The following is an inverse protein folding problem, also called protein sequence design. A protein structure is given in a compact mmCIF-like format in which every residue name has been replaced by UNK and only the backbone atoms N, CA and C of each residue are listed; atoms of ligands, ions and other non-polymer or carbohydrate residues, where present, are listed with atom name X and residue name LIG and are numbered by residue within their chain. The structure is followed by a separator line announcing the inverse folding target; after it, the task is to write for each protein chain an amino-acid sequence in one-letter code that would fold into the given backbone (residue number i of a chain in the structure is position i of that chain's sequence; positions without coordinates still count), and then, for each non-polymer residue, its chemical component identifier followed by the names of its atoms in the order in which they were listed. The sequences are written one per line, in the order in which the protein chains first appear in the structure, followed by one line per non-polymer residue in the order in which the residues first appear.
data_IF_508639637632
#
_entry.id   IF_508639637632
#
_cell.length_a   1.000
_cell.length_b   1.000
_cell.length_c   1.000
_cell.angle_alpha   90.00
_cell.angle_beta   90.00
_cell.angle_gamma   90.00
#
_symmetry.space_group_name_H-M   'P 1'
#
loop_
_entity.id
_entity.type
_entity.pdbx_description
1 polymer ?
#
# COMPACT_ATOMS: atom_id res chain seq x y z
N UNK A 1 -7.27 10.66 2.76
CA UNK A 1 -5.78 10.49 3.24
C UNK A 1 -6.19 10.24 4.50
N UNK A 2 -5.72 9.11 4.74
CA UNK A 2 -5.59 7.97 5.60
C UNK A 2 -4.14 7.99 6.58
N UNK A 3 -4.49 8.65 8.05
CA UNK A 3 -3.39 8.84 9.27
C UNK A 3 -2.82 7.74 9.41
N UNK A 4 -1.64 6.98 8.77
CA UNK A 4 -0.73 5.81 9.22
C UNK A 4 0.02 5.99 10.84
N UNK A 5 -0.95 5.37 11.81
CA UNK A 5 -0.72 4.70 13.33
C UNK A 5 -1.17 3.50 12.86
N UNK A 6 -1.50 2.78 11.97
CA UNK A 6 -1.40 0.81 12.16
C UNK A 6 -0.84 0.77 10.43
N UNK A 7 -1.11 -0.69 10.01
CA UNK A 7 -0.75 -1.13 9.13
C UNK A 7 -2.11 -0.72 8.39
N UNK A 8 -2.03 -0.56 7.07
CA UNK A 8 -3.01 -0.55 5.51
C UNK A 8 -3.19 -1.81 4.66
N UNK A 9 -4.59 -2.48 4.70
CA UNK A 9 -4.30 -3.14 3.65
C UNK A 9 -4.77 -2.12 2.60
N UNK A 10 -4.91 -2.08 1.74
CA UNK A 10 -5.25 -1.39 0.46
C UNK A 10 -5.54 -2.66 -0.79
N UNK A 11 -7.04 -2.19 -1.41
CA UNK A 11 -7.27 -3.10 -2.68
C UNK A 11 -8.71 -2.48 -3.09
N UNK A 12 -9.35 -3.47 -4.09
CA UNK A 12 -10.46 -3.10 -4.50
C UNK A 12 -11.73 -3.76 -3.69
N UNK A 13 -11.45 -4.69 -2.73
CA UNK A 13 -12.43 -5.56 -1.93
C UNK A 13 -11.19 -6.11 -0.66
N UNK A 14 -10.26 -5.03 0.39
CA UNK A 14 -9.58 -5.60 0.91
C UNK A 14 -10.26 -6.57 1.82
N UNK A 15 -9.10 -7.64 2.78
CA UNK A 15 -9.49 -8.51 3.99
C UNK A 15 -8.91 -8.00 4.54
N UNK A 16 -8.85 -8.07 5.96
CA UNK A 16 -8.00 -7.97 6.77
C UNK A 16 -7.76 -9.37 7.43
N UNK A 17 -6.94 -9.84 8.41
CA UNK A 17 -5.77 -11.16 8.42
C UNK A 17 -5.69 -11.18 9.93
N UNK A 18 -5.69 -9.73 10.76
CA UNK A 18 -5.43 -10.00 12.28
C UNK A 18 -6.22 -10.55 13.29
N UNK A 19 -5.89 -11.29 13.91
CA UNK A 19 -6.75 -12.07 14.99
C UNK A 19 -6.81 -11.73 16.10
N UNK A 20 -6.33 -10.14 16.18
CA UNK A 20 -6.44 -9.27 17.62
C UNK A 20 -7.24 -7.86 17.50
N UNK A 21 -8.44 -7.51 17.68
CA UNK A 21 -8.85 -6.04 17.72
C UNK A 21 -7.92 -4.70 17.72
N UNK A 22 -6.74 -5.03 18.81
CA UNK A 22 -5.98 -4.07 18.99
C UNK A 22 -4.68 -3.93 17.79
N UNK A 23 -4.77 -5.33 16.70
CA UNK A 23 -3.70 -5.29 15.61
C UNK A 23 -3.97 -4.98 14.29
N UNK A 24 -5.58 -4.98 14.24
CA UNK A 24 -6.15 -4.73 12.98
C UNK A 24 -5.84 -3.42 12.11
N UNK A 25 -5.37 -4.18 10.90
CA UNK A 25 -5.09 -2.96 9.65
C UNK A 25 -6.17 -2.28 9.52
N UNK A 26 -5.96 -1.33 8.95
CA UNK A 26 -7.00 -0.87 8.28
C UNK A 26 -7.33 -1.29 6.83
N UNK A 27 -8.69 -0.97 6.07
CA UNK A 27 -8.86 -1.29 4.89
C UNK A 27 -9.40 0.14 4.43
N UNK A 28 -8.58 0.15 3.26
CA UNK A 28 -8.27 0.83 2.51
C UNK A 28 -9.02 0.61 0.98
N UNK A 29 -10.67 0.94 0.73
CA UNK A 29 -10.98 0.12 -0.52
C UNK A 29 -10.87 1.39 -1.36
N UNK A 30 -10.27 0.74 -3.02
CA UNK A 30 -10.22 1.66 -3.64
C UNK A 30 -10.90 1.18 -5.39
N UNK A 31 -11.38 2.47 -6.00
CA UNK A 31 -12.47 2.12 -6.83
C UNK A 31 -12.01 1.31 -7.69
N UNK A 32 -11.44 -0.05 -8.55
CA UNK A 32 -11.39 -0.44 -9.76
C UNK A 32 -12.17 -0.49 -10.75
N UNK A 33 -12.28 0.33 -11.52
CA UNK A 33 -13.65 -0.17 -12.61
C UNK A 33 -13.04 -1.20 -13.88
N UNK A 34 -11.89 -1.10 -14.35
CA UNK A 34 -10.92 -2.38 -15.12
C UNK A 34 -10.82 -3.72 -14.10
N UNK A 35 -10.96 -3.55 -12.89
CA UNK A 35 -10.65 -4.75 -11.77
C UNK A 35 -9.10 -4.94 -12.19
N UNK A 36 -8.43 -3.86 -12.55
CA UNK A 36 -6.83 -4.06 -12.49
C UNK A 36 -6.61 -4.11 -11.01
N UNK A 37 -7.15 -3.82 -10.01
CA UNK A 37 -6.58 -3.84 -9.09
C UNK A 37 -6.93 -5.03 -7.79
N UNK A 38 -6.51 -5.95 -7.57
CA UNK A 38 -6.68 -6.94 -6.80
C UNK A 38 -7.81 -6.84 -5.48
N UNK A 39 -8.28 -7.94 -5.24
CA UNK A 39 -8.71 -7.85 -3.76
C UNK A 39 -8.11 -7.04 -3.20
N UNK A 40 -7.18 -8.02 -2.91
CA UNK A 40 -6.48 -7.33 -1.14
C UNK A 40 -4.78 -7.24 -2.07
N UNK A 41 -4.47 -5.99 -2.65
CA UNK A 41 -3.48 -5.30 -3.15
C UNK A 41 -2.09 -5.42 -2.75
N UNK A 42 -1.85 -4.52 -1.61
CA UNK A 42 -1.16 -4.13 -1.04
C UNK A 42 -1.04 -3.93 0.22
N UNK A 43 -0.21 -3.99 0.81
CA UNK A 43 -0.04 -3.20 2.52
C UNK A 43 0.70 -2.55 2.89
N UNK A 44 0.79 -1.01 3.31
CA UNK A 44 1.40 -0.12 4.17
C UNK A 44 1.63 -0.65 5.22
N UNK A 45 2.63 -1.41 6.08
CA UNK A 45 3.11 -1.79 6.87
C UNK A 45 3.52 -0.21 7.98
N UNK A 46 3.57 -0.48 9.29
CA UNK A 46 3.79 1.10 9.93
C UNK A 46 4.66 0.27 11.47
N UNK A 47 5.94 0.38 11.40
CA UNK A 47 6.61 -0.01 12.46
C UNK A 47 7.10 1.51 13.20
N UNK A 48 6.99 1.69 14.55
CA UNK A 48 7.31 2.66 15.00
C UNK A 48 7.86 3.76 13.83
N UNK A 49 8.84 4.73 13.62
CA UNK A 49 8.70 5.96 12.53
C UNK A 49 8.64 5.43 11.22
N UNK A 50 9.07 3.69 11.07
CA UNK A 50 9.30 3.13 9.27
C UNK A 50 7.70 2.92 8.57
N UNK A 51 7.83 2.81 7.93
CA UNK A 51 6.82 2.68 6.49
C UNK A 51 7.40 2.09 5.76
N UNK A 52 6.66 0.64 5.27
CA UNK A 52 7.12 0.40 4.62
C UNK A 52 5.65 -0.83 3.54
N UNK A 53 6.00 -0.64 2.16
CA UNK A 53 4.98 -0.98 1.32
C UNK A 53 5.33 -2.65 1.14
N UNK A 54 4.52 -2.94 1.09
CA UNK A 54 4.14 -4.99 0.70
C UNK A 54 3.02 -5.58 -0.13
N UNK A 55 3.54 -6.12 -1.56
CA UNK A 55 2.45 -6.35 -2.34
C UNK A 55 2.43 -7.51 -2.12
N UNK A 56 0.99 -7.94 -1.72
CA UNK A 56 0.23 -9.03 -0.83
C UNK A 56 -0.21 -10.26 -2.40
N UNK A 57 0.64 -10.34 -3.27
CA UNK A 57 0.47 -11.09 -4.42
C UNK A 57 -0.54 -10.37 -5.73
N UNK A 58 -0.79 -8.91 -5.67
CA UNK A 58 -1.18 -8.92 -6.78
C UNK A 58 -1.33 -9.04 -8.27
N UNK A 59 -2.05 -9.15 -9.28
CA UNK A 59 -1.96 -9.99 -10.37
C UNK A 59 -1.19 -8.59 -11.13
N UNK A 60 -1.44 -7.42 -10.96
CA UNK A 60 -0.68 -6.36 -11.86
C UNK A 60 0.48 -5.60 -11.50
N UNK A 61 0.44 -5.84 -10.17
CA UNK A 61 1.93 -5.63 -9.31
C UNK A 61 1.48 -4.14 -8.54
N UNK A 62 2.37 -3.61 -8.11
CA UNK A 62 2.60 -2.93 -7.24
C UNK A 62 3.79 -1.79 -7.26
N UNK A 63 3.92 -0.58 -7.57
CA UNK A 63 5.01 0.05 -8.40
C UNK A 63 5.60 1.54 -7.33
N UNK A 64 6.95 1.46 -6.87
CA UNK A 64 7.08 2.51 -6.04
C UNK A 64 7.57 3.66 -7.13
N UNK A 65 6.88 4.74 -6.98
CA UNK A 65 7.17 5.94 -7.61
C UNK A 65 8.49 6.97 -6.77
N UNK A 66 9.69 7.29 -6.73
CA UNK A 66 10.47 8.45 -6.32
C UNK A 66 10.75 9.67 -7.07
N UNK A 67 10.68 10.74 -6.61
CA UNK A 67 11.04 11.74 -7.22
C UNK A 67 12.94 11.09 -8.17
N UNK A 68 13.04 11.34 -9.08
CA UNK A 68 14.44 11.49 -9.85
C UNK A 68 14.99 10.01 -9.57
N UNK A 69 13.96 8.81 -9.33
CA UNK A 69 14.54 7.23 -9.74
C UNK A 69 12.89 7.09 -10.65
N UNK A 70 13.64 5.63 -11.42
CA UNK A 70 12.39 5.06 -12.45
C UNK A 70 11.89 4.63 -11.34
N UNK A 71 10.40 3.89 -11.82
CA UNK A 71 9.86 3.44 -11.42
C UNK A 71 10.33 1.95 -10.85
N UNK A 72 10.22 1.43 -9.04
CA UNK A 72 10.37 0.45 -9.17
C UNK A 72 9.85 -0.58 -8.78
N UNK A 73 9.38 -2.01 -9.18
CA UNK A 73 8.35 -2.60 -8.74
C UNK A 73 8.80 -3.39 -7.48
N UNK A 74 7.41 -3.49 -6.51
CA UNK A 74 7.62 -4.09 -5.01
C UNK A 74 7.63 -5.16 -5.39
N UNK A 75 8.64 -6.32 -4.90
CA UNK A 75 8.43 -7.71 -5.05
C UNK A 75 7.08 -8.10 -4.19
N UNK A 76 6.73 -9.31 -4.67
CA UNK A 76 5.95 -10.20 -3.88
C UNK A 76 6.40 -10.10 -2.72
N UNK A 77 5.67 -10.04 -1.62
CA UNK A 77 5.60 -10.88 0.07
C UNK A 77 7.03 -10.35 0.86
N UNK A 78 7.70 -8.88 -0.56
CA UNK A 78 8.81 -8.17 0.28
C UNK A 78 8.55 -7.00 0.75
N UNK A 79 8.73 -6.25 1.73
CA UNK A 79 8.46 -5.09 1.91
C UNK A 79 9.54 -3.87 1.58
N UNK A 80 9.34 -2.65 0.93
CA UNK A 80 10.44 -1.77 1.12
C UNK A 80 10.06 -0.33 1.28
N UNK A 81 11.32 0.18 2.14
CA UNK A 81 10.97 1.06 3.02
C UNK A 81 10.54 2.70 2.01
N UNK A 82 9.63 2.93 2.39
CA UNK A 82 8.69 3.97 2.10
C UNK A 82 9.27 5.65 2.61
N UNK A 83 9.02 6.41 1.95
CA UNK A 83 9.66 8.05 2.43
C UNK A 83 8.58 8.84 2.25
N UNK A 84 8.73 10.17 2.78
CA UNK A 84 7.45 11.06 2.57
C UNK A 84 7.68 11.62 0.83
N UNK A 85 6.64 11.45 0.04
CA UNK A 85 6.78 11.93 -1.10
C UNK A 85 6.57 10.85 -2.05
N UNK A 86 7.23 9.75 -1.64
CA UNK A 86 6.99 8.49 -2.51
C UNK A 86 5.56 8.48 -3.09
N UNK A 87 5.56 7.80 -4.04
CA UNK A 87 3.89 7.57 -4.32
C UNK A 87 3.80 6.09 -4.57
N UNK A 88 2.68 5.43 -4.41
CA UNK A 88 2.56 4.12 -4.59
C UNK A 88 1.60 4.05 -6.10
N UNK A 89 2.10 2.98 -6.90
CA UNK A 89 0.84 3.02 -7.90
C UNK A 89 0.21 1.88 -8.22
N UNK A 90 -1.16 1.36 -7.81
CA UNK A 90 -1.51 0.39 -8.04
C UNK A 90 -2.10 -0.21 -8.92
N UNK A 91 -2.12 0.66 -9.90
CA UNK A 91 -2.78 0.48 -11.55
C UNK A 91 -4.19 0.92 -11.46
N UNK A 92 -4.71 1.00 -12.59
CA UNK A 92 -6.34 1.85 -12.55
C UNK A 92 -6.33 3.30 -12.55
N UNK A 93 -5.04 3.62 -12.74
CA UNK A 93 -4.76 5.14 -12.31
C UNK A 93 -5.22 5.56 -10.96
N UNK A 94 -5.07 4.60 -9.70
CA UNK A 94 -5.29 4.80 -8.84
C UNK A 94 -3.68 4.99 -8.21
N UNK A 95 -3.25 5.97 -7.44
CA UNK A 95 -1.90 5.82 -6.81
C UNK A 95 -1.81 6.65 -5.77
N UNK A 96 -1.53 6.32 -4.82
CA UNK A 96 -1.32 6.89 -3.15
C UNK A 96 -0.23 7.72 -2.99
N UNK A 97 0.02 8.97 -1.93
CA UNK A 97 0.84 9.50 -1.83
C UNK A 97 1.25 9.31 -0.42
N UNK A 98 2.76 9.21 -0.29
CA UNK A 98 2.79 9.06 1.11
C UNK A 98 3.21 10.34 1.70
N UNK A 99 2.83 10.49 2.81
CA UNK A 99 2.56 12.48 3.46
C UNK A 99 3.11 11.72 4.88
N UNK A 100 3.98 12.69 5.48
CA UNK A 100 4.61 12.84 6.88
C UNK A 100 3.79 13.60 7.66
N UNK A 101 3.04 13.80 8.73
CA UNK A 101 3.19 14.73 9.57
C UNK A 101 4.67 15.57 10.22
N UNK A 102 4.93 16.69 10.17
CA UNK A 102 6.10 16.98 10.77
C UNK A 102 5.82 17.25 12.19
#
# INVERSE_FOLDING_TARGET
TAILDTDVIIGRLPQGTSSTAAQRPRLLTVPSPGKAISKTHCAVRVEGWDMRVEDLGSTNGTFLLRAGEEPRRVPEHQQLLLRAGDIIDIGDGTTLTVEREA
#
